data_IF_580754076268
#
_entry.id   IF_580754076268
#
_cell.length_a   1.000
_cell.length_b   1.000
_cell.length_c   1.000
_cell.angle_alpha   90.00
_cell.angle_beta   90.00
_cell.angle_gamma   90.00
#
_symmetry.space_group_name_H-M   'P 1'
#
loop_
_entity.id
_entity.type
_entity.pdbx_description
1 polymer ?
#
# COMPACT_ATOMS: atom_id res chain seq x y z
N UNK A 1 8.68 20.20 25.81
CA UNK A 1 8.71 19.38 24.82
C UNK A 1 8.53 18.04 24.55
N UNK A 2 7.62 17.31 24.79
CA UNK A 2 7.71 15.89 24.26
C UNK A 2 8.78 15.07 24.13
N UNK A 3 9.39 14.10 24.39
CA UNK A 3 10.56 13.30 23.65
C UNK A 3 10.19 12.04 23.17
N UNK A 4 10.92 11.94 22.59
CA UNK A 4 10.60 11.08 21.32
C UNK A 4 11.99 9.70 21.16
N UNK A 5 11.31 8.97 21.63
CA UNK A 5 12.40 6.98 21.24
C UNK A 5 11.72 6.93 19.41
N UNK A 6 12.81 7.04 18.39
CA UNK A 6 12.70 6.03 17.24
C UNK A 6 12.62 4.63 17.28
N UNK A 7 12.19 3.57 17.40
CA UNK A 7 12.47 2.17 17.52
C UNK A 7 12.23 1.66 16.20
N UNK A 8 13.31 0.80 16.13
CA UNK A 8 13.41 0.00 15.02
C UNK A 8 14.01 -1.41 15.05
N UNK A 9 13.57 -2.67 13.91
CA UNK A 9 13.99 -3.62 14.06
C UNK A 9 14.73 -4.33 12.56
N UNK A 10 16.17 -4.14 12.32
CA UNK A 10 16.64 -4.52 10.97
C UNK A 10 16.86 -5.97 11.12
N UNK A 11 17.32 -6.04 9.33
CA UNK A 11 18.14 -7.09 9.08
C UNK A 11 18.62 -6.92 7.60
N UNK A 12 20.40 -7.27 7.39
CA UNK A 12 20.71 -6.57 5.90
C UNK A 12 19.97 -5.36 5.60
N UNK A 13 19.94 -4.21 6.09
CA UNK A 13 19.04 -3.28 5.35
C UNK A 13 20.39 -1.81 5.29
N UNK A 14 22.01 -1.92 4.87
CA UNK A 14 23.01 -1.24 4.93
C UNK A 14 22.47 0.27 3.83
N UNK A 15 21.25 -0.79 3.02
CA UNK A 15 21.53 0.66 1.75
C UNK A 15 20.27 1.64 2.43
N UNK A 16 19.46 0.85 2.96
CA UNK A 16 17.96 1.61 3.08
C UNK A 16 17.83 2.38 4.63
N UNK A 17 18.68 2.29 5.36
CA UNK A 17 18.69 2.32 6.79
C UNK A 17 18.97 3.59 7.01
N UNK A 18 20.21 4.32 6.41
CA UNK A 18 20.57 5.70 6.15
C UNK A 18 19.63 6.70 6.01
N UNK A 19 18.96 6.24 4.89
CA UNK A 19 17.54 7.00 4.33
C UNK A 19 16.36 7.42 5.56
N UNK A 20 16.21 6.03 5.99
CA UNK A 20 15.37 6.00 7.18
C UNK A 20 15.79 7.20 8.22
N UNK A 21 17.10 6.66 8.91
CA UNK A 21 17.21 7.52 9.68
C UNK A 21 17.84 8.95 10.05
N UNK A 22 17.86 9.47 8.58
CA UNK A 22 18.15 10.47 7.77
C UNK A 22 16.42 11.57 7.74
N UNK A 23 15.45 10.67 7.77
CA UNK A 23 13.89 11.31 7.45
C UNK A 23 13.51 11.77 8.82
N UNK A 24 14.04 11.38 10.08
CA UNK A 24 13.78 11.42 12.14
C UNK A 24 14.96 12.48 12.59
N UNK A 25 16.02 13.03 11.80
CA UNK A 25 17.21 12.93 12.62
C UNK A 25 16.93 14.12 13.92
N UNK A 26 16.33 15.13 13.55
CA UNK A 26 15.63 16.30 14.23
C UNK A 26 14.49 16.01 15.13
N UNK A 27 13.87 15.71 14.79
CA UNK A 27 12.82 14.35 15.37
C UNK A 27 13.50 13.53 16.22
N UNK A 28 14.04 12.63 16.50
CA UNK A 28 14.08 11.44 17.68
C UNK A 28 14.87 12.11 18.35
N UNK A 29 14.48 12.13 19.66
CA UNK A 29 15.86 12.16 20.89
C UNK A 29 16.63 10.79 21.44
N UNK A 30 15.97 9.91 20.88
CA UNK A 30 17.04 8.57 21.37
C UNK A 30 16.34 7.51 19.80
N UNK A 31 17.16 6.90 19.33
CA UNK A 31 17.05 5.44 18.72
C UNK A 31 17.64 4.44 19.26
N UNK A 32 16.81 3.92 19.12
CA UNK A 32 16.57 2.01 19.22
C UNK A 32 17.03 1.26 18.21
N UNK A 33 17.78 0.64 17.97
CA UNK A 33 17.92 -0.52 16.70
C UNK A 33 18.11 -1.98 17.66
N UNK A 34 17.23 -2.63 16.98
CA UNK A 34 17.16 -4.45 17.35
C UNK A 34 17.53 -4.82 16.20
N UNK A 35 18.50 -5.45 16.08
CA UNK A 35 19.11 -6.25 14.73
C UNK A 35 19.34 -7.79 15.06
N UNK A 36 18.56 -8.20 13.95
CA UNK A 36 17.74 -9.91 14.10
C UNK A 36 18.89 -10.40 13.29
N UNK A 37 20.29 -10.00 13.22
CA UNK A 37 20.91 -11.22 12.82
C UNK A 37 21.87 -10.68 11.26
N UNK A 38 22.21 -9.56 11.18
CA UNK A 38 22.45 -8.65 9.81
C UNK A 38 24.38 -8.94 9.25
N UNK A 39 24.28 -9.90 8.09
CA UNK A 39 25.58 -10.20 7.72
C UNK A 39 26.28 -9.08 7.03
N UNK A 40 25.49 -7.82 6.98
CA UNK A 40 26.21 -6.56 6.33
C UNK A 40 26.41 -5.17 7.26
N UNK A 41 26.71 -4.18 6.81
CA UNK A 41 27.03 -3.13 7.63
C UNK A 41 26.23 -2.51 8.06
N UNK A 42 24.71 -2.77 8.36
CA UNK A 42 23.88 -2.17 9.39
C UNK A 42 23.88 -2.26 10.61
N UNK A 43 24.34 -3.21 11.51
CA UNK A 43 24.77 -2.26 12.81
C UNK A 43 25.64 -1.05 13.06
N UNK A 44 26.67 -1.41 11.89
CA UNK A 44 27.74 0.06 12.23
C UNK A 44 26.97 1.01 11.69
N UNK A 45 26.30 1.24 10.40
CA UNK A 45 25.25 2.32 10.47
C UNK A 45 24.81 2.70 11.26
N UNK A 46 24.11 2.18 11.98
CA UNK A 46 22.96 2.40 13.12
C UNK A 46 23.63 3.35 14.23
N UNK A 47 25.07 2.57 14.36
CA UNK A 47 25.84 2.89 15.69
C UNK A 47 26.72 4.38 15.08
N UNK A 48 26.85 4.82 14.19
CA UNK A 48 27.40 5.92 13.20
C UNK A 48 26.09 6.84 13.84
N UNK A 49 24.81 6.86 13.17
CA UNK A 49 24.07 7.61 13.68
C UNK A 49 23.65 8.00 14.92
N UNK A 50 24.50 7.12 16.05
CA UNK A 50 24.16 7.45 17.46
C UNK A 50 22.94 6.31 18.09
N UNK A 51 22.46 5.78 17.39
CA UNK A 51 21.40 4.40 17.88
C UNK A 51 22.12 3.36 19.21
N UNK A 52 21.46 3.01 19.98
CA UNK A 52 21.53 1.87 20.55
C UNK A 52 21.16 0.83 20.25
N UNK A 53 22.20 0.25 19.76
CA UNK A 53 22.42 -1.60 18.74
C UNK A 53 22.12 -2.11 19.59
N UNK A 54 21.07 -3.06 19.98
CA UNK A 54 20.51 -4.67 20.58
C UNK A 54 20.95 -5.84 19.43
N UNK A 55 21.10 -6.62 19.84
CA UNK A 55 20.95 -8.02 18.97
C UNK A 55 20.29 -8.84 19.75
N UNK A 56 19.19 -9.55 18.80
CA UNK A 56 18.31 -10.59 19.31
C UNK A 56 18.55 -11.69 17.95
N UNK A 57 18.20 -12.54 18.30
CA UNK A 57 18.36 -14.11 17.77
C UNK A 57 17.02 -14.09 16.85
N UNK A 58 16.98 -14.30 15.63
CA UNK A 58 15.80 -14.50 15.33
C UNK A 58 14.90 -15.58 15.72
N UNK A 59 14.00 -15.11 16.00
CA UNK A 59 12.86 -16.54 16.06
C UNK A 59 11.72 -16.48 15.66
N UNK A 60 11.34 -16.23 14.34
CA UNK A 60 10.12 -15.89 13.64
C UNK A 60 9.42 -15.34 14.29
N UNK A 61 9.25 -14.43 14.95
CA UNK A 61 8.74 -13.59 15.67
C UNK A 61 8.42 -11.60 15.96
N UNK A 62 8.56 -10.99 15.00
CA UNK A 62 8.14 -9.92 14.35
C UNK A 62 7.87 -8.92 16.04
N UNK A 63 6.78 -9.71 16.41
CA UNK A 63 6.31 -8.77 17.69
C UNK A 63 7.38 -8.65 18.58
N UNK A 64 8.27 -10.03 18.92
CA UNK A 64 9.01 -10.43 20.32
C UNK A 64 9.60 -9.22 19.95
N UNK A 65 10.28 -9.08 18.48
CA UNK A 65 11.67 -8.09 17.58
C UNK A 65 11.24 -6.53 18.53
N UNK A 66 10.45 -6.73 17.82
CA UNK A 66 9.66 -4.93 18.08
C UNK A 66 9.35 -4.41 19.78
N UNK A 67 8.82 -5.92 20.51
CA UNK A 67 8.91 -5.64 22.12
C UNK A 67 10.37 -5.01 22.34
N UNK A 68 11.00 -6.01 22.12
CA UNK A 68 12.50 -5.73 22.63
C UNK A 68 13.28 -4.73 22.18
N UNK A 69 12.57 -3.59 21.68
CA UNK A 69 12.66 -2.11 20.71
C UNK A 69 12.51 -1.34 21.97
N UNK A 70 11.16 -1.54 22.07
CA UNK A 70 10.19 -0.88 22.99
C UNK A 70 10.74 -0.66 24.44
N UNK A 71 11.15 -2.37 24.75
CA UNK A 71 11.65 -2.12 26.18
C UNK A 71 13.07 -1.42 26.47
N UNK A 72 13.86 -1.09 25.45
CA UNK A 72 15.30 -0.43 25.33
C UNK A 72 14.86 1.53 25.67
N UNK A 73 13.47 1.70 24.63
CA UNK A 73 13.07 2.70 24.52
C UNK A 73 12.74 3.73 26.22
N UNK A 74 13.34 4.96 26.15
CA UNK A 74 13.28 5.51 27.39
C UNK A 74 12.62 7.03 27.80
N UNK A 75 12.22 7.68 26.21
CA UNK A 75 11.61 8.56 26.07
C UNK A 75 9.75 8.16 26.10
N UNK A 76 9.08 9.47 26.23
CA UNK A 76 7.56 9.62 26.62
C UNK A 76 7.13 9.23 25.16
N UNK A 77 6.94 8.97 24.07
CA UNK A 77 7.13 8.62 22.64
C UNK A 77 7.80 7.70 22.22
N UNK A 78 6.97 7.07 21.28
CA UNK A 78 7.63 5.98 20.53
C UNK A 78 7.21 5.98 19.13
N UNK A 79 8.29 6.25 17.68
CA UNK A 79 8.16 6.25 16.78
C UNK A 79 8.73 4.80 16.38
N UNK A 80 8.12 3.98 15.78
CA UNK A 80 8.74 3.23 14.58
C UNK A 80 8.59 3.09 13.46
N UNK A 81 9.67 3.03 12.86
CA UNK A 81 10.01 3.21 11.51
C UNK A 81 10.73 1.82 11.26
N UNK A 82 10.33 0.95 9.79
CA UNK A 82 10.82 0.15 9.09
C UNK A 82 12.30 1.03 8.57
N UNK A 83 13.41 -0.20 7.96
CA UNK A 83 14.57 0.60 7.46
C UNK A 83 13.92 1.09 6.38
N UNK A 84 13.00 0.48 5.35
CA UNK A 84 12.76 1.20 4.14
C UNK A 84 11.20 2.05 4.28
N UNK A 85 11.31 2.77 4.98
CA UNK A 85 10.36 3.14 5.57
C UNK A 85 10.79 4.85 5.87
N UNK A 86 10.15 5.75 5.03
CA UNK A 86 10.55 7.41 5.32
C UNK A 86 9.56 8.11 6.03
N UNK A 87 10.09 9.33 7.08
CA UNK A 87 8.56 10.24 6.91
C UNK A 87 8.87 11.15 5.97
N UNK A 88 7.24 11.40 5.40
CA UNK A 88 6.98 12.35 4.42
C UNK A 88 7.15 13.92 4.90
N UNK A 89 7.52 14.84 4.91
CA UNK A 89 6.90 16.42 4.94
C UNK A 89 6.16 16.22 5.88
N UNK A 90 4.54 15.90 5.70
CA UNK A 90 3.08 16.20 6.68
C UNK A 90 3.43 15.03 7.66
N UNK A 91 4.32 13.63 7.47
CA UNK A 91 4.68 12.73 8.69
C UNK A 91 6.11 13.57 9.76
N UNK A 92 6.34 14.81 9.49
CA UNK A 92 7.39 14.67 10.01
C UNK A 92 6.95 16.21 10.69
N UNK A 93 6.25 16.66 10.25
CA UNK A 93 5.49 18.03 10.67
C UNK A 93 4.41 17.56 11.61
N UNK A 94 3.72 16.70 11.34
CA UNK A 94 2.81 16.14 12.40
C UNK A 94 3.55 16.19 13.49
N UNK A 95 3.83 14.78 13.36
CA UNK A 95 5.30 14.15 14.57
C UNK A 95 5.88 15.44 15.60
N UNK A 96 6.21 16.28 15.26
CA UNK A 96 6.71 17.70 15.34
C UNK A 96 5.62 18.31 16.54
N UNK A 97 4.48 18.34 15.56
CA UNK A 97 3.31 18.95 16.30
C UNK A 97 2.86 17.97 17.90
N UNK A 98 2.67 16.97 17.54
CA UNK A 98 2.92 16.02 18.65
C UNK A 98 3.47 16.25 19.95
N UNK A 99 4.91 16.66 19.42
CA UNK A 99 5.83 16.85 20.68
C UNK A 99 5.90 18.39 21.22
N UNK A 100 5.27 19.17 20.43
CA UNK A 100 5.58 20.47 21.02
C UNK A 100 4.35 21.21 21.27
N UNK A 101 3.15 20.49 21.00
CA UNK A 101 1.84 21.30 21.29
C UNK A 101 1.20 20.96 22.59
N UNK A 102 0.15 21.54 23.39
CA UNK A 102 -0.47 20.42 24.33
C UNK A 102 -1.82 20.28 23.77
N UNK A 103 -2.30 20.28 22.74
CA UNK A 103 -3.42 19.92 21.64
C UNK A 103 -3.74 19.63 20.73
N UNK A 104 -4.00 17.82 19.96
CA UNK A 104 -3.90 18.01 18.78
C UNK A 104 -4.98 18.28 18.46
N UNK A 105 -5.66 19.09 17.39
CA UNK A 105 -6.84 19.75 17.66
C UNK A 105 -7.81 19.78 18.80
N UNK A 106 -8.82 18.91 18.79
CA UNK A 106 -9.35 19.11 20.19
C UNK A 106 -8.95 17.81 21.26
N UNK A 107 -7.98 17.08 21.15
CA UNK A 107 -7.53 16.35 22.14
C UNK A 107 -5.89 16.82 22.44
N UNK A 108 -6.41 17.07 23.85
CA UNK A 108 -5.29 17.15 24.70
C UNK A 108 -4.05 16.39 24.45
N UNK A 109 -2.96 16.79 24.94
CA UNK A 109 -1.71 15.53 24.47
C UNK A 109 -1.56 14.76 25.35
N UNK A 110 -1.78 14.93 27.09
CA UNK A 110 -1.85 14.57 27.92
C UNK A 110 -2.89 12.54 27.81
N UNK A 111 -3.70 13.04 26.70
CA UNK A 111 -5.17 12.47 26.26
C UNK A 111 -4.25 11.22 25.32
N UNK A 112 -3.92 11.83 24.49
CA UNK A 112 -3.32 10.83 23.21
C UNK A 112 -2.63 9.82 23.05
N UNK A 113 -2.84 9.03 23.05
CA UNK A 113 -2.35 7.33 23.46
C UNK A 113 -1.97 7.20 22.31
N UNK A 114 -2.28 7.00 21.23
CA UNK A 114 -1.88 6.26 19.62
C UNK A 114 -2.29 7.14 18.42
N UNK A 115 -1.15 7.52 17.47
CA UNK A 115 -1.60 7.89 15.89
C UNK A 115 -1.15 6.96 15.01
N UNK A 116 -2.38 6.78 14.20
CA UNK A 116 -2.55 6.20 12.87
C UNK A 116 -2.35 6.82 11.75
N UNK A 117 -1.08 6.73 10.98
CA UNK A 117 -0.50 7.49 9.91
C UNK A 117 -1.14 6.55 8.20
N UNK A 118 -1.59 7.23 7.17
CA UNK A 118 -1.44 6.77 6.03
C UNK A 118 -0.16 6.17 5.77
N UNK A 119 0.72 5.10 5.30
CA UNK A 119 1.76 4.76 4.22
C UNK A 119 1.46 4.67 3.12
N UNK A 120 2.38 5.28 1.81
CA UNK A 120 2.11 5.34 0.85
C UNK A 120 3.20 3.70 0.38
N UNK A 121 2.53 2.84 -0.22
CA UNK A 121 3.54 1.95 -1.12
C UNK A 121 3.52 2.40 -2.26
N UNK A 122 5.35 2.90 -2.58
CA UNK A 122 6.06 3.12 -3.93
C UNK A 122 5.88 2.31 -4.85
N UNK A 123 5.70 1.84 -6.00
CA UNK A 123 5.56 1.54 -6.60
C UNK A 123 3.97 0.47 -6.48
N UNK A 124 3.15 0.83 -6.14
CA UNK A 124 1.82 -0.08 -5.90
C UNK A 124 0.85 0.73 -6.53
N UNK A 125 0.22 -0.12 -7.73
CA UNK A 125 -0.24 0.34 -8.76
C UNK A 125 -2.03 0.24 -8.20
N UNK A 126 -2.63 -0.11 -7.45
CA UNK A 126 -4.01 -0.69 -7.41
C UNK A 126 -4.15 -0.34 -6.00
N UNK A 127 -3.27 -0.82 -4.90
CA UNK A 127 -3.87 0.01 -3.80
C UNK A 127 -2.19 0.56 -3.20
N UNK A 128 -2.68 2.01 -3.19
CA UNK A 128 -0.64 2.25 -3.09
C UNK A 128 -0.48 2.82 -1.24
N UNK A 129 -1.46 2.99 -0.64
CA UNK A 129 -2.35 3.20 0.54
C UNK A 129 -2.45 2.19 2.07
N UNK A 130 -1.67 2.18 2.54
CA UNK A 130 -2.04 1.59 4.33
C UNK A 130 -2.17 2.44 5.35
N UNK A 131 -2.93 2.14 6.35
CA UNK A 131 -3.08 3.24 7.37
C UNK A 131 -2.20 1.40 8.47
N UNK A 132 -1.69 2.42 9.52
CA UNK A 132 -0.39 2.23 10.05
C UNK A 132 0.17 2.57 11.55
N UNK A 133 -0.12 2.18 11.98
CA UNK A 133 0.01 2.24 13.86
C UNK A 133 1.36 2.69 14.27
N UNK A 134 2.07 4.04 14.21
CA UNK A 134 3.28 4.21 14.16
C UNK A 134 4.19 4.99 15.31
N UNK A 135 3.31 6.08 15.81
CA UNK A 135 3.44 6.97 16.99
C UNK A 135 2.20 7.07 18.29
N UNK A 136 2.99 6.19 19.52
CA UNK A 136 2.40 5.84 20.58
C UNK A 136 2.99 6.08 21.54
N UNK A 137 2.30 6.21 22.56
CA UNK A 137 2.93 6.69 24.40
C UNK A 137 3.96 5.33 24.51
N UNK A 138 5.14 6.22 25.16
CA UNK A 138 5.81 4.66 25.94
C UNK A 138 5.13 4.29 27.20
N UNK A 139 4.58 3.53 26.90
CA UNK A 139 3.55 2.82 28.07
C UNK A 139 3.97 1.15 28.23
N UNK A 140 4.28 0.60 29.59
CA UNK A 140 4.66 -0.27 29.72
C UNK A 140 3.56 -1.69 29.12
N UNK A 141 1.90 -0.86 28.85
CA UNK A 141 0.97 -2.28 29.07
C UNK A 141 0.69 -1.81 26.74
N UNK A 142 1.77 -0.64 26.33
CA UNK A 142 1.15 -0.90 24.84
C UNK A 142 2.39 -2.09 24.30
N UNK A 143 1.81 -2.79 23.53
CA UNK A 143 2.65 -3.93 23.27
C UNK A 143 2.39 -4.41 21.90
N UNK A 144 3.26 -4.71 21.10
CA UNK A 144 3.01 -5.82 19.84
C UNK A 144 2.55 -7.31 19.80
N UNK A 145 1.85 -7.08 19.37
CA UNK A 145 1.42 -8.79 19.30
C UNK A 145 0.85 -9.37 18.06
N UNK A 146 1.05 -11.11 17.93
CA UNK A 146 1.19 -11.23 16.51
C UNK A 146 2.64 -11.64 15.98
N UNK A 147 3.13 -12.62 15.69
CA UNK A 147 4.40 -12.69 15.10
C UNK A 147 4.38 -12.47 13.93
N UNK A 148 3.42 -12.09 12.84
CA UNK A 148 3.41 -11.68 11.52
C UNK A 148 2.34 -10.67 11.53
N UNK A 149 2.64 -9.50 10.59
CA UNK A 149 2.01 -8.41 10.84
C UNK A 149 1.62 -7.56 12.18
N UNK A 150 2.36 -8.06 13.22
CA UNK A 150 2.29 -7.44 14.38
C UNK A 150 1.91 -5.89 14.15
N UNK A 151 0.82 -5.59 15.38
CA UNK A 151 0.47 -4.20 15.46
C UNK A 151 -0.59 -4.48 17.32
N UNK A 152 0.13 -2.97 17.48
CA UNK A 152 0.03 -2.37 19.07
C UNK A 152 -1.85 -2.18 19.10
N UNK A 153 -2.75 -2.25 18.14
CA UNK A 153 -4.17 -1.89 17.94
C UNK A 153 -4.67 -2.53 19.61
N UNK A 154 -4.51 -4.15 19.67
CA UNK A 154 -5.11 -4.70 21.13
C UNK A 154 -4.77 -4.14 22.31
N UNK A 155 -3.46 -3.70 22.33
CA UNK A 155 -2.77 -3.45 23.70
C UNK A 155 -3.84 -1.82 23.92
N UNK A 156 -3.39 -1.16 22.70
CA UNK A 156 -4.09 -0.07 23.06
C UNK A 156 -6.10 0.27 23.18
N UNK A 157 -6.28 -0.82 22.58
CA UNK A 157 -7.78 -1.24 22.73
C UNK A 157 -8.01 -1.13 24.45
N UNK A 158 -7.38 -2.24 24.87
CA UNK A 158 -7.65 -2.07 26.34
C UNK A 158 -7.42 -1.24 26.90
N UNK A 159 -6.40 -0.20 26.74
CA UNK A 159 -5.99 0.94 27.66
C UNK A 159 -7.15 1.63 27.33
N UNK A 160 -7.78 1.74 26.43
CA UNK A 160 -8.55 2.92 25.67
C UNK A 160 -10.04 2.03 26.88
N UNK A 161 -10.42 0.74 26.59
CA UNK A 161 -11.30 0.45 27.94
C UNK A 161 -11.38 0.48 29.16
N UNK A 162 -10.07 0.48 29.84
CA UNK A 162 -9.79 0.35 31.37
C UNK A 162 -9.64 1.72 31.24
N UNK A 163 -9.13 2.76 31.15
CA UNK A 163 -9.02 4.30 31.35
C UNK A 163 -10.02 5.35 29.89
N UNK A 164 -11.14 5.55 29.87
CA UNK A 164 -11.70 6.52 29.16
C UNK A 164 -11.09 7.63 28.45
N UNK A 165 -9.95 8.18 29.17
CA UNK A 165 -9.30 9.68 28.65
C UNK A 165 -8.77 9.32 27.67
N UNK A 166 -7.69 8.24 26.90
CA UNK A 166 -7.06 7.68 26.09
C UNK A 166 -7.86 7.96 24.48
N UNK A 167 -7.33 8.58 24.02
CA UNK A 167 -7.84 9.03 22.48
C UNK A 167 -6.82 8.58 21.42
N UNK A 168 -7.24 8.10 20.13
CA UNK A 168 -6.61 7.85 18.60
C UNK A 168 -6.76 9.18 17.90
N UNK A 169 -5.43 9.57 17.17
CA UNK A 169 -6.00 10.55 16.19
C UNK A 169 -5.10 9.68 15.05
N UNK A 170 -5.79 10.31 14.23
CA UNK A 170 -5.36 9.79 12.89
C UNK A 170 -4.65 11.48 12.21
N UNK A 171 -3.58 10.91 11.02
CA UNK A 171 -3.01 12.18 10.18
C UNK A 171 -3.61 11.82 9.04
N UNK A 172 -4.46 12.68 8.59
CA UNK A 172 -5.43 12.82 7.59
C UNK A 172 -4.71 12.94 6.20
N UNK A 173 -3.57 13.04 5.58
CA UNK A 173 -2.32 12.81 5.05
C UNK A 173 -1.21 11.92 4.99
N UNK A 174 -1.16 11.44 3.61
CA UNK A 174 0.40 10.78 3.57
C UNK A 174 1.44 10.96 4.69
N UNK A 175 1.65 10.12 5.47
CA UNK A 175 2.82 10.18 7.03
C UNK A 175 4.15 9.56 6.30
N UNK A 176 4.63 8.41 5.43
CA UNK A 176 5.24 7.54 5.58
C UNK A 176 5.33 7.33 4.52
N UNK A 177 6.52 7.06 3.44
CA UNK A 177 6.65 6.45 2.98
C UNK A 177 7.69 5.47 2.72
N UNK A 178 6.87 4.18 1.81
CA UNK A 178 7.98 2.69 2.06
C UNK A 178 8.18 2.30 0.82
N UNK A 179 9.12 2.21 0.58
CA UNK A 179 10.12 1.66 -0.75
C UNK A 179 10.42 0.51 -1.12
N UNK A 180 9.81 -1.03 0.08
CA UNK A 180 10.07 -2.29 -0.03
C UNK A 180 8.90 -2.73 -1.32
N UNK A 181 8.33 -2.42 -2.23
CA UNK A 181 7.54 -2.65 -3.00
C UNK A 181 8.42 -2.75 -4.61
N UNK A 182 9.42 -2.56 -4.14
CA UNK A 182 10.59 -2.67 -5.68
C UNK A 182 10.30 -4.63 -6.22
N UNK A 183 10.51 -4.50 -7.74
CA UNK A 183 10.22 -5.63 -8.19
C UNK A 183 10.69 -6.82 -7.91
N UNK A 184 11.92 -6.78 -7.43
CA UNK A 184 13.46 -7.77 -7.16
C UNK A 184 12.65 -8.23 -5.39
N UNK A 185 12.09 -7.52 -4.40
CA UNK A 185 11.58 -7.40 -2.93
C UNK A 185 10.50 -8.57 -3.30
N UNK A 186 9.17 -8.38 -3.85
CA UNK A 186 8.16 -9.30 -4.14
C UNK A 186 8.54 -10.54 -4.83
N UNK A 187 9.42 -10.69 -5.37
CA UNK A 187 9.90 -12.13 -6.23
C UNK A 187 10.37 -12.88 -5.01
N UNK A 188 10.67 -12.67 -4.01
CA UNK A 188 11.51 -14.00 -2.96
C UNK A 188 10.40 -14.60 -2.82
N UNK A 189 10.24 -16.32 -3.34
CA UNK A 189 9.74 -17.23 -2.98
C UNK A 189 9.78 -17.78 -1.22
N UNK A 190 10.92 -16.78 -0.64
CA UNK A 190 11.47 -17.07 0.64
C UNK A 190 10.94 -16.14 1.76
N UNK A 191 10.32 -14.80 1.07
CA UNK A 191 9.44 -13.82 2.02
C UNK A 191 7.89 -14.60 2.21
N UNK A 192 7.49 -15.12 0.97
CA UNK A 192 6.07 -15.87 0.69
C UNK A 192 6.04 -16.76 1.97
N UNK A 193 7.22 -17.83 1.83
CA UNK A 193 6.96 -19.15 2.19
C UNK A 193 7.27 -18.89 3.68
N UNK A 194 7.96 -17.78 4.12
CA UNK A 194 7.94 -17.30 5.48
C UNK A 194 7.09 -16.68 6.24
N UNK A 195 6.49 -15.80 5.37
CA UNK A 195 4.76 -15.36 5.98
C UNK A 195 4.07 -16.39 5.92
N UNK A 196 4.23 -17.43 5.30
CA UNK A 196 2.28 -18.59 5.30
C UNK A 196 2.85 -19.19 6.67
N UNK A 197 4.41 -20.09 6.74
CA UNK A 197 4.61 -20.85 7.45
C UNK A 197 4.69 -20.01 9.29
N UNK A 198 4.43 -18.82 8.96
CA UNK A 198 4.70 -17.81 10.75
C UNK A 198 2.82 -17.78 10.77
N UNK A 199 2.18 -17.40 10.06
CA UNK A 199 0.79 -16.88 10.08
C UNK A 199 -0.11 -18.19 9.96
N UNK A 200 -0.11 -19.44 9.53
CA UNK A 200 -0.39 -21.17 9.35
C UNK A 200 -0.18 -21.41 11.13
N UNK A 201 1.14 -21.31 11.58
CA UNK A 201 1.45 -21.60 13.15
C UNK A 201 0.62 -21.04 13.77
N UNK A 202 0.70 -19.61 13.72
CA UNK A 202 -0.26 -18.96 14.98
C UNK A 202 -1.30 -18.70 14.81
N UNK A 203 -2.49 -19.57 13.40
CA UNK A 203 -3.58 -19.83 13.30
C UNK A 203 -3.84 -21.22 13.80
N UNK A 204 -3.12 -21.71 13.79
CA UNK A 204 -3.13 -23.18 14.43
C UNK A 204 -3.48 -23.28 15.69
N UNK A 205 -2.59 -22.13 16.67
CA UNK A 205 -2.99 -21.77 18.03
C UNK A 205 -4.39 -20.59 18.41
N UNK A 206 -4.49 -20.35 17.43
CA UNK A 206 -5.46 -19.40 17.53
C UNK A 206 -6.49 -18.79 16.28
N UNK A 207 -7.63 -20.10 16.22
CA UNK A 207 -8.76 -20.10 15.11
C UNK A 207 -9.06 -18.78 14.83
N UNK A 208 -9.46 -18.36 16.01
CA UNK A 208 -10.37 -17.17 16.19
C UNK A 208 -9.93 -15.55 15.35
N UNK A 209 -8.55 -15.76 15.69
CA UNK A 209 -7.74 -14.62 14.98
C UNK A 209 -8.25 -14.00 13.63
N UNK A 210 -9.21 -13.05 13.53
CA UNK A 210 -9.96 -12.86 12.37
C UNK A 210 -8.61 -12.32 11.68
N UNK A 211 -7.91 -10.95 12.16
CA UNK A 211 -7.11 -10.58 11.69
C UNK A 211 -5.75 -11.09 11.21
N UNK A 212 -5.08 -12.30 11.49
CA UNK A 212 -4.41 -13.52 11.24
C UNK A 212 -4.87 -13.88 9.91
N UNK A 213 -6.34 -14.13 10.00
CA UNK A 213 -6.82 -14.82 9.05
C UNK A 213 -7.40 -14.44 7.55
N UNK A 214 -7.78 -12.99 7.79
CA UNK A 214 -7.23 -12.05 6.64
C UNK A 214 -6.34 -11.93 5.81
N UNK A 215 -4.85 -11.47 6.60
CA UNK A 215 -3.64 -11.25 5.95
C UNK A 215 -3.03 -12.49 5.44
N UNK A 216 -3.44 -13.99 5.87
CA UNK A 216 -3.30 -15.05 5.22
C UNK A 216 -3.69 -15.30 3.87
N UNK A 217 -5.38 -14.55 4.03
CA UNK A 217 -6.36 -14.98 3.00
C UNK A 217 -5.60 -13.87 2.28
N UNK A 218 -5.23 -12.65 2.02
CA UNK A 218 -4.79 -11.88 1.34
C UNK A 218 -3.33 -12.23 0.37
N UNK A 219 -2.52 -13.11 1.56
CA UNK A 219 -1.36 -13.37 1.06
C UNK A 219 -1.64 -14.33 0.10
N UNK A 220 -2.46 -15.64 0.04
CA UNK A 220 -3.02 -16.78 -0.53
C UNK A 220 -3.69 -15.61 -2.52
N UNK A 221 -4.41 -14.83 -1.81
CA UNK A 221 -4.92 -13.98 -3.01
C UNK A 221 -3.77 -13.40 -3.97
N UNK A 222 -2.73 -13.29 -3.30
CA UNK A 222 -1.40 -12.43 -4.27
C UNK A 222 -0.89 -13.93 -5.05
N UNK A 223 -0.49 -15.00 -4.06
CA UNK A 223 -0.18 -16.22 -4.42
C UNK A 223 -0.55 -16.83 -5.80
N UNK A 224 -2.35 -16.26 -6.15
CA UNK A 224 -3.46 -16.66 -6.35
C UNK A 224 -3.69 -18.28 -5.93
N UNK A 225 -3.83 -18.47 -4.95
CA UNK A 225 -4.39 -19.81 -4.18
C UNK A 225 -5.72 -19.39 -3.55
N UNK A 226 -6.71 -19.17 -5.15
CA UNK A 226 -8.00 -18.58 -4.38
C UNK A 226 -8.97 -19.53 -3.73
N UNK A 227 -9.20 -20.69 -3.73
CA UNK A 227 -10.03 -21.51 -2.27
C UNK A 227 -9.52 -21.28 -1.05
N UNK A 228 -7.91 -21.24 -0.97
CA UNK A 228 -7.77 -21.42 0.37
C UNK A 228 -7.75 -19.66 1.18
N UNK A 229 -7.54 -18.75 0.07
CA UNK A 229 -7.92 -17.52 0.17
C UNK A 229 -9.69 -17.30 0.77
N UNK A 230 -10.42 -18.13 -0.33
CA UNK A 230 -11.55 -17.68 -0.01
C UNK A 230 -12.35 -18.47 1.54
N UNK A 231 -11.42 -19.87 1.89
CA UNK A 231 -11.87 -20.21 3.21
C UNK A 231 -11.53 -19.55 4.32
N UNK A 232 -10.43 -18.90 4.29
CA UNK A 232 -9.80 -18.32 5.50
C UNK A 232 -10.56 -16.82 5.22
N UNK A 233 -10.85 -15.76 4.20
CA UNK A 233 -11.59 -14.33 4.27
C UNK A 233 -12.80 -14.73 4.71
N UNK A 234 -13.57 -15.95 4.37
CA UNK A 234 -15.22 -16.18 4.94
C UNK A 234 -14.50 -16.86 6.02
N UNK A 235 -14.07 -17.36 7.09
CA UNK A 235 -14.04 -17.81 8.19
C UNK A 235 -13.72 -16.64 9.14
N UNK A 236 -13.05 -15.55 8.65
CA UNK A 236 -12.82 -14.04 9.56
C UNK A 236 -13.82 -13.54 9.31
N UNK A 237 -14.55 -13.50 8.46
CA UNK A 237 -15.31 -13.00 8.22
C UNK A 237 -16.80 -13.07 9.17
N UNK A 238 -16.58 -14.18 9.46
CA UNK A 238 -18.14 -14.89 10.19
C UNK A 238 -17.63 -14.63 12.10
N UNK A 239 -16.35 -14.44 12.21
CA UNK A 239 -15.93 -14.04 13.81
C UNK A 239 -16.91 -12.90 14.08
N UNK A 240 -16.76 -12.28 13.38
CA UNK A 240 -17.69 -10.73 13.57
C UNK A 240 -16.89 -10.05 14.54
N UNK A 241 -15.60 -10.23 15.08
CA UNK A 241 -14.62 -9.36 15.72
C UNK A 241 -13.43 -8.86 15.24
N UNK A 242 -13.89 -7.69 14.59
CA UNK A 242 -12.64 -7.20 13.83
C UNK A 242 -12.94 -5.71 13.82
N UNK A 243 -11.81 -4.68 13.55
CA UNK A 243 -11.91 -3.21 13.28
C UNK A 243 -12.90 -2.87 12.11
N UNK A 244 -12.90 -1.54 11.37
CA UNK A 244 -13.31 -1.03 10.45
C UNK A 244 -12.06 -1.45 9.34
N UNK A 245 -11.19 -1.29 9.75
CA UNK A 245 -10.12 -1.18 8.68
C UNK A 245 -9.75 -2.81 8.49
N UNK A 246 -9.62 -3.79 8.93
CA UNK A 246 -10.21 -5.18 9.03
C UNK A 246 -11.15 -6.00 8.07
N UNK A 247 -12.38 -5.04 8.64
CA UNK A 247 -13.22 -5.50 7.74
C UNK A 247 -13.34 -4.83 6.30
N UNK A 248 -12.92 -3.71 5.66
CA UNK A 248 -12.39 -3.06 4.81
C UNK A 248 -11.54 -4.34 3.80
N UNK A 249 -10.81 -4.42 4.61
CA UNK A 249 -9.70 -5.58 3.76
C UNK A 249 -10.05 -6.81 3.62
N UNK A 250 -11.45 -7.73 4.51
CA UNK A 250 -11.71 -8.78 4.44
C UNK A 250 -12.85 -8.23 3.06
N UNK A 251 -13.45 -7.48 2.81
CA UNK A 251 -14.29 -7.41 1.78
C UNK A 251 -13.73 -7.05 0.56
N UNK A 252 -12.73 -5.98 0.67
CA UNK A 252 -11.66 -6.41 -0.47
C UNK A 252 -10.65 -7.08 -1.11
N UNK A 253 -10.72 -8.33 -0.16
CA UNK A 253 -10.06 -9.55 -0.84
C UNK A 253 -11.49 -10.45 -1.01
N UNK A 254 -12.00 -10.35 -0.78
CA UNK A 254 -13.09 -11.55 -1.11
C UNK A 254 -13.31 -11.00 -2.65
N UNK A 255 -13.63 -9.79 -2.87
CA UNK A 255 -14.21 -9.15 -3.97
C UNK A 255 -13.02 -9.62 -5.64
N UNK A 256 -11.77 -9.72 -4.88
CA UNK A 256 -10.67 -9.89 -5.78
C UNK A 256 -10.84 -11.28 -6.17
N UNK A 257 -10.79 -12.26 -4.94
CA UNK A 257 -10.96 -13.64 -5.45
C UNK A 257 -12.33 -14.24 -5.85
N UNK A 258 -13.70 -13.39 -5.92
CA UNK A 258 -14.53 -14.05 -6.33
C UNK A 258 -14.71 -13.45 -7.52
N UNK A 259 -13.88 -12.48 -7.99
CA UNK A 259 -13.40 -12.08 -9.45
C UNK A 259 -13.04 -13.07 -10.56
N UNK A 260 -12.00 -13.67 -9.69
CA UNK A 260 -10.96 -14.81 -10.54
C UNK A 260 -12.16 -15.96 -10.32
N UNK A 261 -13.18 -16.70 -9.79
CA UNK A 261 -13.78 -17.93 -10.29
C UNK A 261 -14.73 -17.44 -10.85
N UNK A 262 -15.33 -18.51 -11.86
CA UNK A 262 -16.46 -18.42 -12.50
C UNK A 262 -17.92 -18.23 -12.20
N UNK A 263 -18.30 -17.36 -12.53
CA UNK A 263 -19.88 -16.98 -12.46
C UNK A 263 -20.15 -16.55 -10.90
N UNK A 264 -18.64 -15.63 -10.56
CA UNK A 264 -19.05 -15.14 -9.00
C UNK A 264 -18.83 -13.53 -9.06
N UNK A 265 -18.92 -12.75 -10.36
CA UNK A 265 -19.22 -11.20 -10.76
C UNK A 265 -20.13 -10.90 -9.69
N UNK A 266 -21.07 -11.17 -9.85
CA UNK A 266 -22.19 -10.60 -8.74
C UNK A 266 -21.47 -10.39 -7.35
N UNK A 267 -20.74 -11.38 -6.95
CA UNK A 267 -20.43 -11.78 -5.43
C UNK A 267 -19.52 -10.88 -5.01
N UNK A 268 -18.48 -10.53 -6.26
CA UNK A 268 -17.63 -9.74 -6.41
C UNK A 268 -17.86 -7.97 -6.43
N UNK A 269 -19.11 -8.27 -6.78
CA UNK A 269 -19.56 -6.28 -7.14
C UNK A 269 -20.33 -6.24 -5.79
N UNK A 270 -20.85 -6.85 -4.55
CA UNK A 270 -21.52 -6.84 -3.45
C UNK A 270 -19.94 -6.65 -3.19
N UNK A 271 -19.32 -7.34 -2.62
CA UNK A 271 -17.70 -7.38 -1.61
C UNK A 271 -17.43 -6.16 -2.25
N UNK A 272 -17.13 -5.53 -3.12
CA UNK A 272 -16.32 -4.47 -3.85
C UNK A 272 -17.40 -3.09 -3.05
N UNK A 273 -18.78 -3.18 -3.11
CA UNK A 273 -19.45 -2.22 -2.54
C UNK A 273 -20.05 -2.38 -1.06
N UNK A 274 -19.50 -3.49 -0.91
CA UNK A 274 -19.29 -3.25 0.82
C UNK A 274 -18.38 -2.91 1.55
N UNK A 275 -17.23 -3.29 0.66
CA UNK A 275 -15.75 -2.49 0.98
C UNK A 275 -15.94 -1.16 1.41
N UNK A 276 -16.43 -0.78 0.04
CA UNK A 276 -16.50 0.97 -0.10
C UNK A 276 -17.14 1.81 0.84
N UNK A 277 -18.51 0.97 1.64
CA UNK A 277 -19.35 1.57 2.59
C UNK A 277 -18.75 1.44 4.12
N UNK A 278 -17.59 0.56 4.19
CA UNK A 278 -16.86 0.87 5.65
C UNK A 278 -16.77 2.25 5.94
N UNK A 279 -16.57 2.40 7.27
CA UNK A 279 -15.96 4.26 7.59
C UNK A 279 -14.50 4.06 7.92
N UNK A 280 -13.85 3.98 6.68
CA UNK A 280 -12.58 3.69 6.68
C UNK A 280 -12.00 5.25 6.14
N UNK A 281 -10.98 5.75 6.11
CA UNK A 281 -10.20 6.48 5.42
C UNK A 281 -10.16 6.45 3.92
N UNK A 282 -10.83 7.54 3.13
CA UNK A 282 -10.41 7.69 1.82
C UNK A 282 -9.72 6.75 0.87
N UNK A 283 -8.69 7.58 1.55
CA UNK A 283 -7.67 6.91 0.55
C UNK A 283 -7.47 5.31 0.75
N UNK A 284 -8.00 4.32 1.63
CA UNK A 284 -8.00 2.93 1.54
C UNK A 284 -8.89 2.84 0.62
N UNK A 285 -9.82 3.49 -0.26
CA UNK A 285 -11.06 2.74 -0.74
C UNK A 285 -10.45 2.83 -1.84
N UNK A 286 -9.23 3.14 -2.29
CA UNK A 286 -8.79 3.85 -3.69
C UNK A 286 -8.65 2.44 -4.62
N UNK A 287 -8.30 1.35 -4.01
CA UNK A 287 -8.38 -0.01 -4.94
C UNK A 287 -9.56 -0.34 -4.80
N UNK A 288 -10.75 0.09 -3.87
CA UNK A 288 -11.75 -0.70 -4.47
C UNK A 288 -13.05 -0.17 -5.04
N UNK A 289 -12.51 1.29 -5.54
CA UNK A 289 -12.87 1.84 -6.75
C UNK A 289 -12.62 1.52 -7.88
N UNK A 290 -11.58 1.53 -8.03
CA UNK A 290 -10.13 0.47 -9.24
C UNK A 290 -11.17 -0.36 -9.55
N UNK A 291 -11.16 -1.38 -9.08
CA UNK A 291 -11.85 -2.93 -9.13
C UNK A 291 -12.84 -2.87 -9.24
N UNK A 292 -13.75 -2.18 -8.60
CA UNK A 292 -15.38 -2.27 -9.43
C UNK A 292 -15.64 -1.64 -10.18
N UNK A 293 -14.79 -0.59 -10.91
CA UNK A 293 -14.60 -0.04 -11.71
C UNK A 293 -14.30 -1.23 -13.06
N UNK A 294 -13.60 -1.63 -12.99
CA UNK A 294 -12.98 -2.54 -13.68
C UNK A 294 -13.70 -4.03 -14.20
N UNK A 295 -14.24 -4.53 -12.52
CA UNK A 295 -15.55 -5.21 -12.75
C UNK A 295 -16.85 -4.97 -13.68
N UNK A 296 -17.14 -3.56 -13.36
CA UNK A 296 -18.39 -3.41 -14.21
C UNK A 296 -18.06 -2.81 -15.47
N UNK A 297 -16.91 -2.44 -16.37
CA UNK A 297 -16.71 -2.45 -17.20
C UNK A 297 -16.74 -4.03 -17.56
N UNK A 298 -16.08 -5.13 -16.96
CA UNK A 298 -16.26 -6.56 -17.70
C UNK A 298 -17.88 -6.59 -17.91
N UNK A 299 -18.47 -6.67 -16.69
CA UNK A 299 -19.71 -6.38 -16.63
C UNK A 299 -20.84 -5.99 -17.75
N UNK A 300 -19.97 -5.10 -18.63
CA UNK A 300 -20.46 -3.88 -19.99
C UNK A 300 -21.25 -2.80 -19.38
N UNK A 301 -21.24 -2.61 -17.85
CA UNK A 301 -22.06 -1.40 -17.05
C UNK A 301 -21.09 -0.13 -17.79
N UNK A 302 -20.88 0.84 -18.20
CA UNK A 302 -19.40 1.15 -18.57
C UNK A 302 -19.66 2.59 -17.97
N UNK A 303 -20.95 3.00 -17.35
CA UNK A 303 -21.18 4.39 -16.73
C UNK A 303 -21.11 4.01 -15.60
N UNK A 304 -21.30 3.15 -14.65
CA UNK A 304 -21.40 2.45 -13.84
C UNK A 304 -19.65 2.47 -13.14
N UNK A 305 -19.10 2.05 -14.24
CA UNK A 305 -17.63 2.01 -14.25
C UNK A 305 -16.61 3.45 -14.60
N UNK A 306 -17.29 3.95 -15.30
CA UNK A 306 -17.15 5.97 -15.15
C UNK A 306 -17.08 6.69 -13.68
N UNK A 307 -18.14 5.95 -13.21
CA UNK A 307 -18.82 6.86 -11.63
C UNK A 307 -17.80 6.34 -10.75
N UNK A 308 -16.91 5.13 -10.78
CA UNK A 308 -15.85 4.38 -9.66
C UNK A 308 -14.86 5.44 -9.95
N UNK A 309 -14.58 5.37 -11.76
CA UNK A 309 -13.09 6.02 -11.32
C UNK A 309 -12.81 7.45 -11.08
N UNK A 310 -14.00 8.25 -11.22
CA UNK A 310 -14.33 9.39 -11.21
C UNK A 310 -14.69 9.53 -9.76
N UNK A 311 -15.02 8.67 -8.86
CA UNK A 311 -14.57 8.51 -7.33
C UNK A 311 -12.98 8.33 -6.76
N UNK A 312 -12.74 7.37 -7.64
CA UNK A 312 -10.96 7.16 -7.37
C UNK A 312 -10.14 8.46 -7.61
N UNK A 313 -10.53 9.07 -8.58
CA UNK A 313 -10.08 10.37 -9.25
C UNK A 313 -10.35 11.62 -8.19
N UNK A 314 -11.36 11.64 -7.53
CA UNK A 314 -11.78 12.11 -6.22
C UNK A 314 -10.81 12.11 -4.98
N UNK A 315 -10.04 10.53 -4.52
CA UNK A 315 -9.83 10.32 -3.23
C UNK A 315 -7.97 10.78 -3.63
N UNK A 316 -7.84 10.56 -4.88
CA UNK A 316 -6.36 10.81 -5.36
C UNK A 316 -5.99 10.56 -6.74
N UNK A 317 -5.94 11.82 -7.10
CA UNK A 317 -6.20 12.97 -8.44
C UNK A 317 -4.83 12.54 -9.04
N UNK A 318 -3.61 12.11 -8.67
CA UNK A 318 -2.31 11.67 -8.59
C UNK A 318 -2.08 10.78 -9.44
N UNK A 319 -3.02 9.70 -8.95
CA UNK A 319 -2.61 8.01 -9.71
C UNK A 319 -3.00 7.92 -11.23
N UNK A 320 -2.03 7.35 -12.07
CA UNK A 320 -2.33 7.45 -13.52
C UNK A 320 -3.00 6.21 -13.99
N UNK A 321 -2.92 5.21 -12.84
CA UNK A 321 -4.08 4.13 -13.79
C UNK A 321 -5.51 4.61 -13.94
N UNK A 322 -5.97 5.66 -12.88
CA UNK A 322 -7.41 5.74 -13.00
C UNK A 322 -7.64 6.41 -14.28
N UNK A 323 -6.84 7.41 -14.54
CA UNK A 323 -7.35 8.17 -15.95
C UNK A 323 -6.69 6.93 -16.87
N UNK A 324 -5.79 6.35 -17.23
CA UNK A 324 -5.52 4.93 -17.98
C UNK A 324 -7.14 4.38 -18.19
N UNK A 325 -7.59 3.58 -16.72
CA UNK A 325 -9.19 3.20 -17.07
C UNK A 325 -10.43 4.08 -17.33
N UNK A 326 -10.41 5.25 -16.99
CA UNK A 326 -11.24 6.00 -17.76
C UNK A 326 -11.41 6.58 -19.05
N UNK A 327 -10.27 5.82 -19.98
CA UNK A 327 -9.92 6.36 -21.19
C UNK A 327 -10.48 5.08 -21.67
N UNK A 328 -10.01 3.88 -21.20
CA UNK A 328 -10.62 2.51 -21.53
C UNK A 328 -11.43 2.48 -21.50
N UNK A 329 -12.51 3.15 -20.71
CA UNK A 329 -14.17 2.46 -20.60
C UNK A 329 -14.51 3.90 -22.01
N UNK A 330 -14.07 5.24 -21.70
CA UNK A 330 -14.36 6.24 -22.69
C UNK A 330 -14.55 5.88 -24.44
N UNK A 331 -13.06 5.16 -25.10
CA UNK A 331 -12.66 4.13 -25.88
C UNK A 331 -13.65 3.57 -26.08
N UNK A 332 -14.48 2.65 -25.28
CA UNK A 332 -15.22 1.51 -25.36
C UNK A 332 -16.90 2.08 -25.67
N UNK A 333 -17.04 3.16 -25.17
CA UNK A 333 -18.37 3.98 -25.43
C UNK A 333 -18.18 4.66 -27.03
N UNK A 334 -16.93 4.50 -27.55
CA UNK A 334 -16.62 5.37 -28.43
C UNK A 334 -16.43 7.13 -28.80
N UNK A 335 -16.47 6.89 -27.69
CA UNK A 335 -16.02 8.63 -27.24
C UNK A 335 -14.58 8.95 -27.19
N UNK A 336 -14.02 9.52 -28.19
CA UNK A 336 -12.33 9.00 -28.78
C UNK A 336 -11.85 10.38 -28.34
N UNK A 337 -12.62 11.55 -28.15
CA UNK A 337 -11.75 12.75 -27.75
C UNK A 337 -11.89 12.74 -26.25
N UNK A 338 -12.66 12.34 -25.37
CA UNK A 338 -12.63 12.11 -23.72
C UNK A 338 -11.78 11.23 -23.90
N UNK A 339 -11.29 9.81 -24.33
CA UNK A 339 -10.43 8.81 -24.62
C UNK A 339 -8.84 9.28 -24.30
N UNK A 340 -8.67 10.28 -25.14
CA UNK A 340 -7.61 11.17 -25.23
C UNK A 340 -6.84 11.75 -24.21
N UNK A 341 -8.10 12.84 -23.75
CA UNK A 341 -7.47 13.38 -22.59
C UNK A 341 -7.14 12.80 -21.67
N UNK A 342 -7.80 11.53 -21.40
CA UNK A 342 -7.60 10.64 -20.19
C UNK A 342 -6.31 10.38 -20.05
N UNK A 343 -6.05 9.21 -21.28
CA UNK A 343 -4.49 9.10 -21.60
C UNK A 343 -3.38 9.83 -22.11
N UNK A 344 -3.58 10.80 -21.93
CA UNK A 344 -2.83 12.50 -22.03
C UNK A 344 -2.46 13.18 -20.45
N UNK A 345 -3.54 12.67 -20.07
CA UNK A 345 -3.71 13.63 -18.58
C UNK A 345 -2.79 12.20 -17.37
N UNK A 346 -3.06 11.04 -17.93
CA UNK A 346 -2.19 9.83 -17.31
C UNK A 346 -0.77 9.97 -17.25
N UNK A 347 -0.51 10.29 -18.81
CA UNK A 347 0.89 10.27 -19.42
C UNK A 347 1.60 12.04 -18.58
N UNK A 348 0.54 12.92 -18.46
CA UNK A 348 1.29 14.04 -17.79
C UNK A 348 1.99 13.55 -16.01
N UNK A 349 1.07 12.68 -15.44
CA UNK A 349 1.44 12.28 -14.27
C UNK A 349 2.27 11.43 -13.82
N UNK A 350 2.15 10.32 -15.08
CA UNK A 350 3.60 9.77 -15.25
C UNK A 350 4.41 9.53 -16.46
N UNK A 351 5.35 10.33 -17.21
CA UNK A 351 5.88 10.16 -18.16
C UNK A 351 6.76 9.15 -18.90
N UNK A 352 6.33 7.74 -18.06
CA UNK A 352 7.21 6.39 -18.33
C UNK A 352 5.95 5.44 -18.38
N UNK A 353 4.93 5.82 -18.61
CA UNK A 353 3.51 5.25 -18.20
C UNK A 353 3.34 4.40 -19.89
N UNK A 354 3.79 3.23 -20.31
CA UNK A 354 3.85 2.94 -21.33
C UNK A 354 2.47 2.59 -21.94
N UNK A 355 1.73 1.74 -20.99
CA UNK A 355 0.40 1.51 -21.21
C UNK A 355 -0.14 2.36 -21.75
N UNK A 356 -0.36 3.72 -21.22
CA UNK A 356 -0.97 5.05 -21.87
C UNK A 356 -0.92 5.45 -22.88
N UNK A 357 0.66 5.35 -22.97
CA UNK A 357 1.04 5.86 -24.52
C UNK A 357 0.52 5.18 -25.89
N UNK A 358 1.09 3.74 -25.69
CA UNK A 358 0.24 3.04 -26.45
C UNK A 358 -1.47 2.99 -26.84
N UNK A 359 -2.19 2.89 -25.85
CA UNK A 359 -3.88 3.24 -25.67
C UNK A 359 -4.04 4.94 -26.08
N UNK A 360 -2.98 5.84 -26.38
CA UNK A 360 -3.36 6.94 -26.76
C UNK A 360 -2.87 6.59 -28.16
N UNK A 361 -1.68 6.39 -28.52
CA UNK A 361 -1.68 5.65 -30.32
C UNK A 361 -2.99 5.35 -30.81
N UNK A 362 -3.34 4.29 -30.42
CA UNK A 362 -4.97 3.47 -30.88
C UNK A 362 -6.02 4.76 -30.95
N UNK A 363 -5.94 5.39 -30.43
CA UNK A 363 -6.59 6.46 -30.50
C UNK A 363 -6.96 7.94 -31.00
N UNK A 364 -5.83 8.23 -31.37
CA UNK A 364 -5.17 8.73 -32.47
C UNK A 364 -5.37 8.83 -33.93
N UNK A 365 -4.38 7.40 -33.95
CA UNK A 365 -5.32 6.78 -34.89
C UNK A 365 -6.44 6.73 -35.78
N UNK A 366 -7.50 6.26 -34.48
CA UNK A 366 -8.67 6.24 -34.98
C UNK A 366 -9.74 7.98 -35.44
N UNK A 367 -8.68 8.77 -34.77
CA UNK A 367 -9.04 10.32 -34.84
C UNK A 367 -8.21 10.88 -36.36
N UNK A 368 -7.46 9.56 -37.17
CA UNK A 368 -6.93 10.60 -38.02
C UNK A 368 -5.87 11.44 -37.65
N UNK A 369 -5.13 11.46 -36.49
CA UNK A 369 -4.17 11.66 -36.37
C UNK A 369 -3.04 11.01 -36.18
N UNK A 370 -2.39 10.64 -37.39
CA UNK A 370 -1.44 10.01 -37.70
C UNK A 370 -0.15 10.11 -37.26
N UNK A 371 0.78 11.29 -37.50
CA UNK A 371 1.93 11.17 -37.04
C UNK A 371 1.75 11.54 -35.21
N UNK A 372 1.03 11.91 -34.87
CA UNK A 372 1.06 12.09 -33.33
C UNK A 372 0.55 10.56 -33.05
N UNK A 373 0.03 9.69 -33.66
CA UNK A 373 -0.32 8.23 -33.23
C UNK A 373 0.97 7.40 -34.06
N UNK A 374 1.88 7.63 -34.62
CA UNK A 374 3.03 7.43 -34.65
C UNK A 374 4.12 7.60 -33.52
N UNK A 375 4.45 8.49 -33.14
CA UNK A 375 5.01 9.02 -31.97
C UNK A 375 4.94 8.52 -31.14
N UNK A 376 3.24 8.15 -30.66
CA UNK A 376 2.98 7.66 -29.29
C UNK A 376 3.38 6.24 -29.28
N UNK A 377 3.06 5.33 -30.34
CA UNK A 377 3.63 4.12 -30.98
C UNK A 377 4.97 3.84 -30.45
N UNK A 378 5.55 4.65 -31.06
CA UNK A 378 7.32 4.77 -30.34
C UNK A 378 7.62 5.00 -29.64
N UNK A 379 7.15 5.72 -29.01
CA UNK A 379 7.53 6.41 -27.56
C UNK A 379 6.90 5.12 -26.97
N UNK A 380 5.81 4.24 -26.69
CA UNK A 380 5.11 3.41 -25.77
C UNK A 380 6.50 2.26 -26.08
N UNK A 381 6.76 1.81 -27.27
CA UNK A 381 7.80 0.67 -27.60
C UNK A 381 9.32 1.03 -26.88
N UNK A 382 9.90 2.07 -27.33
CA UNK A 382 10.65 2.79 -26.19
C UNK A 382 10.90 2.72 -24.93
N UNK A 383 9.68 2.65 -24.31
CA UNK A 383 9.46 2.50 -22.69
C UNK A 383 9.84 0.80 -22.33
N UNK A 384 9.21 -0.14 -23.20
CA UNK A 384 9.16 -1.59 -23.05
C UNK A 384 9.79 -2.34 -23.40
N UNK A 385 10.61 -1.36 -24.19
CA UNK A 385 11.96 -2.10 -25.40
C UNK A 385 13.11 -3.25 -24.34
N UNK A 386 13.49 -2.51 -23.71
CA UNK A 386 14.49 -2.80 -22.41
C UNK A 386 13.63 -4.26 -21.09
N UNK A 387 12.70 -3.65 -20.59
CA UNK A 387 11.84 -4.68 -19.40
C UNK A 387 11.24 -5.72 -19.76
N UNK A 388 10.45 -5.45 -21.66
CA UNK A 388 9.65 -6.55 -21.80
C UNK A 388 9.60 -6.32 -23.53
N UNK A 389 10.72 -7.05 -23.93
CA UNK A 389 10.98 -7.11 -25.65
C UNK A 389 9.83 -8.04 -26.44
N UNK A 390 9.56 -8.85 -25.89
CA UNK A 390 8.31 -9.56 -26.75
C UNK A 390 7.30 -8.81 -27.29
N UNK A 391 7.01 -7.57 -25.67
CA UNK A 391 6.00 -6.32 -26.20
C UNK A 391 5.80 -5.52 -26.94
N UNK A 392 7.21 -5.03 -26.74
CA UNK A 392 8.11 -3.94 -27.70
C UNK A 392 7.58 -4.66 -29.48
N UNK A 393 8.10 -6.21 -29.63
CA UNK A 393 7.45 -6.31 -30.83
C UNK A 393 5.88 -6.75 -30.86
N UNK A 394 5.55 -6.74 -30.26
CA UNK A 394 3.77 -6.66 -30.51
C UNK A 394 3.44 -5.55 -31.06
N UNK A 395 3.89 -4.41 -30.04
CA UNK A 395 3.48 -2.97 -30.25
C UNK A 395 3.79 -2.44 -31.76
N UNK A 396 5.55 -3.26 -32.17
CA UNK A 396 5.87 -3.06 -34.19
C UNK A 396 5.08 -3.65 -34.67
N UNK A 397 4.72 -4.99 -34.31
CA UNK A 397 3.86 -5.39 -35.25
C UNK A 397 2.13 -4.95 -35.32
N UNK A 398 1.57 -4.23 -34.75
CA UNK A 398 0.86 -3.37 -34.45
C UNK A 398 0.62 -2.44 -35.10
N UNK A 399 1.64 -1.29 -35.05
CA UNK A 399 1.81 -0.09 -36.14
C UNK A 399 2.06 -0.77 -37.43
N UNK A 400 2.79 -1.77 -38.01
CA UNK A 400 3.00 -2.14 -39.20
C UNK A 400 1.40 -2.46 -39.97
N UNK A 401 0.33 -3.42 -38.98
CA UNK A 401 -0.63 -3.80 -39.20
C UNK A 401 -1.86 -2.91 -39.36
N UNK A 402 -1.43 -1.33 -38.79
CA UNK A 402 -2.22 0.13 -38.67
C UNK A 402 -2.02 0.67 -39.91
N UNK A 403 -1.21 -0.05 -41.05
CA UNK A 403 0.16 0.92 -42.25
C UNK A 403 -0.04 2.23 -41.45
N UNK A 404 0.76 2.67 -40.72
CA UNK A 404 0.36 4.17 -40.20
C UNK A 404 1.91 4.72 -41.11
N UNK A 405 2.92 3.75 -41.15
CA UNK A 405 4.21 4.55 -42.22
C UNK A 405 3.67 4.69 -43.57
N UNK A 406 2.87 3.41 -44.20
CA UNK A 406 2.54 3.70 -45.69
C UNK A 406 0.98 5.22 -45.84
N UNK A 407 0.22 5.15 -45.06
CA UNK A 407 -0.48 6.16 -44.82
C UNK A 407 0.12 7.37 -44.88
N UNK A 408 1.44 7.64 -43.57
CA UNK A 408 1.61 9.05 -43.78
C UNK A 408 3.21 9.16 -45.06
N UNK A 409 3.15 8.33 -46.09
CA UNK A 409 4.47 8.24 -46.93
C UNK A 409 5.39 8.26 -47.21
N UNK A 410 5.63 7.31 -45.72
CA UNK A 410 6.81 6.91 -45.44
C UNK A 410 7.27 5.66 -45.65
N UNK A 411 6.73 5.27 -46.59
CA UNK A 411 7.06 3.38 -47.14
C UNK A 411 7.50 3.28 -48.32
#
# INVERSE_FOLDING_TARGET
>A
MATLSLCMIVKDEAENLPRALASVRDLADEIVVVDTGSGDATPTIAEKAGAKVNFLMWGDDFAAARNASLDQATQEWILVLDADETLTQAGYDFIRSVKEEKKLGEIKSDDLLLVTMMRREIGANQSPYTQVSRLFRNLPAVKYVRPYHEGVEESVQALMAAEARWQVAQLGAVGIDHTGYGVDAIASKDKFSRAQRIMEKHLAAFPEDAYTANKLGALYTQNGDWEKALILLQTALRSANFDPATEYELYYHLGIVYRRMDDQLDKAEDAYRKAIAVPVAGLLKLGAHLNLGALLKLKGDLDGAIAQYEAAARIDPTQPVTYLNMGLVHRAKGYLEPAQRAYEYAIALDPNYGAAYQNLAVVLFKLGKLPESKAAFEKAISLVKTTNPAEAERLRQGMKTLKIDEALGLA
#
